data_IF_194546342623
#
_entry.id   IF_194546342623
#
_cell.length_a   1.000
_cell.length_b   1.000
_cell.length_c   1.000
_cell.angle_alpha   90.00
_cell.angle_beta   90.00
_cell.angle_gamma   90.00
#
_symmetry.space_group_name_H-M   'P 1'
#
loop_
_entity.id
_entity.type
_entity.pdbx_description
1 polymer ?
#
# COMPACT_ATOMS: atom_id res chain seq x y z
N UNK A 1 1.39 21.41 -12.85
CA UNK A 1 1.07 20.13 -13.14
C UNK A 1 0.58 19.34 -12.23
N UNK A 2 -0.57 18.62 -12.49
CA UNK A 2 -1.22 17.68 -11.71
C UNK A 2 -0.85 16.32 -12.32
N UNK A 3 -1.14 15.04 -11.36
CA UNK A 3 -1.04 13.33 -11.64
C UNK A 3 -1.99 13.00 -10.95
N UNK A 4 -2.53 11.90 -11.63
CA UNK A 4 -3.42 10.95 -12.01
C UNK A 4 -3.03 10.00 -10.71
N UNK A 5 -3.90 9.02 -10.88
CA UNK A 5 -3.18 7.58 -9.33
C UNK A 5 -2.72 7.20 -10.52
N UNK A 6 -3.08 6.56 -12.06
CA UNK A 6 -2.88 6.18 -13.05
C UNK A 6 -0.85 6.09 -13.29
N UNK A 7 -0.91 7.91 -13.40
CA UNK A 7 0.59 8.38 -13.57
C UNK A 7 1.48 8.15 -12.49
N UNK A 8 0.91 8.38 -11.41
CA UNK A 8 1.38 8.18 -10.07
C UNK A 8 2.43 7.03 -10.05
N UNK A 9 0.95 5.45 -10.28
CA UNK A 9 1.22 3.87 -10.35
C UNK A 9 2.22 3.98 -11.30
N UNK A 10 2.11 4.03 -12.67
CA UNK A 10 3.57 4.35 -13.83
C UNK A 10 4.67 4.59 -12.84
N UNK A 11 4.80 5.29 -12.48
CA UNK A 11 6.19 6.31 -11.93
C UNK A 11 6.77 5.18 -10.68
N UNK A 12 5.80 5.04 -10.16
CA UNK A 12 6.16 4.11 -8.65
C UNK A 12 6.44 2.15 -8.85
N UNK A 13 6.18 1.75 -9.17
CA UNK A 13 6.64 0.54 -9.97
C UNK A 13 7.53 0.32 -10.60
N UNK A 14 8.30 1.23 -11.23
CA UNK A 14 9.88 1.32 -11.78
C UNK A 14 10.91 0.74 -10.57
N UNK A 15 10.50 2.00 -9.40
CA UNK A 15 11.28 2.09 -8.62
C UNK A 15 11.05 0.86 -7.41
N UNK A 16 9.90 0.49 -7.30
CA UNK A 16 9.37 -1.08 -6.65
C UNK A 16 10.58 -2.01 -7.20
N UNK A 17 10.21 -2.18 -8.52
CA UNK A 17 11.06 -3.07 -9.25
C UNK A 17 12.49 -3.24 -9.24
N UNK A 18 12.77 -1.67 -9.05
CA UNK A 18 14.15 -1.98 -9.47
C UNK A 18 14.85 -1.58 -8.52
N UNK A 19 14.57 -1.32 -7.63
CA UNK A 19 15.54 -1.11 -6.25
C UNK A 19 14.69 -1.66 -4.67
N UNK A 20 13.48 -1.69 -4.79
CA UNK A 20 13.15 -2.64 -3.63
C UNK A 20 12.53 -4.44 -3.28
N UNK A 21 12.51 -4.73 -4.93
CA UNK A 21 12.34 -6.25 -5.06
C UNK A 21 13.50 -7.06 -5.27
N UNK A 22 14.96 -6.13 -5.42
CA UNK A 22 16.58 -6.69 -5.17
C UNK A 22 16.77 -6.69 -3.80
N UNK A 23 16.63 -5.73 -2.60
CA UNK A 23 16.80 -5.70 -1.51
C UNK A 23 15.71 -6.99 -0.51
N UNK A 24 14.51 -7.04 -1.13
CA UNK A 24 13.44 -7.90 -0.65
C UNK A 24 14.69 -9.64 -0.94
N UNK A 25 14.66 -9.42 -2.28
CA UNK A 25 15.23 -10.66 -2.61
C UNK A 25 16.64 -11.44 -1.75
N UNK A 26 17.71 -10.52 -1.48
CA UNK A 26 18.66 -10.09 -0.43
C UNK A 26 18.41 -10.59 0.93
N UNK A 27 16.98 -10.87 1.16
CA UNK A 27 16.66 -11.33 2.75
C UNK A 27 16.82 -9.95 3.47
N UNK A 28 16.48 -8.82 2.95
CA UNK A 28 16.46 -7.67 3.94
C UNK A 28 14.49 -7.27 4.20
N UNK A 29 14.42 -6.64 5.67
CA UNK A 29 13.45 -6.30 5.73
C UNK A 29 13.64 -4.67 5.64
N UNK A 30 12.30 -4.08 5.08
CA UNK A 30 12.49 -3.09 4.47
C UNK A 30 11.22 -2.67 5.20
N UNK A 31 11.19 -1.24 5.50
CA UNK A 31 10.26 -0.01 5.39
C UNK A 31 10.12 0.92 4.60
N UNK A 32 8.84 0.97 4.68
CA UNK A 32 8.53 2.15 3.04
C UNK A 32 8.08 3.35 4.17
N UNK A 33 8.44 4.79 4.18
CA UNK A 33 7.87 5.81 4.49
C UNK A 33 7.24 6.46 3.04
N UNK A 34 6.00 6.64 2.98
CA UNK A 34 5.63 7.63 1.33
C UNK A 34 4.37 7.65 1.57
N UNK A 35 3.52 8.30 0.86
CA UNK A 35 2.25 9.03 0.95
C UNK A 35 0.95 8.62 0.35
N UNK A 36 -0.07 8.04 0.01
CA UNK A 36 -1.49 7.58 0.06
C UNK A 36 -1.37 7.09 -0.92
N UNK A 37 -1.03 8.20 -2.00
CA UNK A 37 -1.29 7.37 -3.77
C UNK A 37 -0.09 6.72 -4.14
N UNK A 38 1.29 6.80 -3.81
CA UNK A 38 2.23 5.74 -4.18
C UNK A 38 2.27 4.48 -3.18
N UNK A 39 1.84 4.70 -1.70
CA UNK A 39 1.33 3.35 -1.18
C UNK A 39 0.43 2.60 -1.98
N UNK A 40 -0.74 3.15 -2.44
CA UNK A 40 -1.90 2.39 -2.97
C UNK A 40 -1.53 1.93 -4.15
N UNK A 41 -0.46 2.73 -4.96
CA UNK A 41 0.12 2.07 -5.94
C UNK A 41 0.62 0.77 -6.00
N UNK A 42 1.37 0.80 -4.70
CA UNK A 42 2.15 -0.75 -4.32
C UNK A 42 1.35 -1.46 -3.94
N UNK A 43 0.52 -1.38 -3.03
CA UNK A 43 -1.06 -1.92 -2.52
C UNK A 43 -1.60 -2.70 -3.74
N UNK A 44 -2.00 -1.69 -4.82
CA UNK A 44 -2.56 -2.68 -5.84
C UNK A 44 -2.46 -3.35 -6.82
N UNK A 45 -0.58 -3.11 -7.04
CA UNK A 45 0.14 -4.26 -7.67
C UNK A 45 0.12 -5.40 -6.37
N UNK A 46 0.30 -5.80 -5.28
CA UNK A 46 0.86 -6.63 -4.94
C UNK A 46 -0.50 -7.48 -4.64
N UNK A 47 -1.79 -6.89 -4.49
CA UNK A 47 -3.03 -7.79 -3.98
C UNK A 47 -3.92 -7.64 -5.63
N UNK A 48 -3.12 -7.63 -6.63
CA UNK A 48 -3.65 -7.57 -7.99
C UNK A 48 -5.07 -6.99 -8.20
N UNK A 49 -5.41 -5.58 -6.95
CA UNK A 49 -6.50 -5.12 -7.21
C UNK A 49 -7.15 -4.26 -8.79
N UNK A 50 -8.05 -4.35 -8.66
CA UNK A 50 -8.72 -3.75 -9.99
C UNK A 50 -8.61 -2.25 -10.26
N UNK A 51 -8.95 -1.56 -10.83
CA UNK A 51 -8.86 0.11 -10.88
C UNK A 51 -10.59 0.62 -10.17
N UNK A 52 -11.40 -0.21 -10.04
CA UNK A 52 -12.60 0.02 -9.19
C UNK A 52 -12.16 -0.42 -7.65
N UNK A 53 -11.37 -1.19 -7.22
CA UNK A 53 -11.25 -1.60 -6.20
C UNK A 53 -10.07 -1.01 -5.22
N UNK A 54 -9.19 -0.40 -6.13
CA UNK A 54 -8.22 0.60 -5.68
C UNK A 54 -8.55 2.03 -5.00
N UNK A 55 -10.00 2.64 -6.41
CA UNK A 55 -10.53 3.80 -6.16
C UNK A 55 -11.15 3.84 -4.95
N UNK A 56 -11.12 2.46 -4.13
CA UNK A 56 -12.47 2.38 -2.97
C UNK A 56 -11.40 2.11 -1.46
N UNK A 57 -9.78 2.24 -1.68
CA UNK A 57 -8.92 1.73 -1.24
C UNK A 57 -8.54 2.94 -0.26
N UNK A 58 -8.58 3.08 0.96
CA UNK A 58 -8.11 4.50 1.65
C UNK A 58 -7.28 3.81 2.92
N UNK A 59 -5.73 3.89 3.24
CA UNK A 59 -5.21 3.86 3.75
C UNK A 59 -5.06 4.85 4.72
N UNK A 60 -4.90 4.77 6.21
CA UNK A 60 -4.95 5.60 7.38
C UNK A 60 -3.73 6.39 7.40
N UNK A 61 -3.78 7.66 7.58
CA UNK A 61 -2.46 8.34 7.77
C UNK A 61 -1.51 7.73 9.45
N UNK A 62 -0.31 7.44 9.01
CA UNK A 62 0.65 7.38 10.50
C UNK A 62 0.05 6.28 11.17
N UNK A 63 -0.46 5.13 10.57
CA UNK A 63 -0.99 3.94 11.35
C UNK A 63 0.16 2.36 9.82
N UNK A 64 1.14 1.84 10.62
CA UNK A 64 1.85 1.47 9.96
C UNK A 64 0.81 -0.24 9.57
N UNK A 65 1.22 -0.46 8.37
CA UNK A 65 0.85 -1.46 7.58
C UNK A 65 1.80 -2.74 7.23
N UNK A 66 1.71 -4.35 7.38
CA UNK A 66 2.65 -5.11 6.97
C UNK A 66 2.03 -5.73 6.06
N UNK A 67 3.09 -6.19 4.96
CA UNK A 67 3.34 -7.52 3.88
C UNK A 67 3.76 -8.57 4.22
N UNK A 68 3.03 -9.76 4.50
CA UNK A 68 4.36 -10.70 4.48
C UNK A 68 4.38 -11.48 3.31
N UNK A 69 5.73 -11.45 2.00
CA UNK A 69 5.98 -12.04 1.14
C UNK A 69 5.99 -13.48 0.96
N UNK A 70 5.68 -13.89 -0.24
CA UNK A 70 7.01 -15.31 -0.19
C UNK A 70 7.89 -15.00 -1.01
N UNK A 71 8.92 -15.98 -0.51
CA UNK A 71 10.41 -15.59 -1.02
C UNK A 71 10.79 -15.96 -2.12
N UNK A 72 9.83 -17.04 -2.68
CA UNK A 72 10.40 -17.03 -4.11
C UNK A 72 9.22 -16.22 -5.60
N UNK A 73 7.94 -16.60 -4.83
CA UNK A 73 7.07 -15.55 -6.40
C UNK A 73 6.62 -14.03 -5.82
N UNK A 74 7.51 -13.33 -3.98
CA UNK A 74 7.06 -12.35 -4.13
C UNK A 74 6.03 -11.26 -3.84
N UNK A 75 5.13 -12.47 -3.82
CA UNK A 75 3.09 -12.41 -3.89
C UNK A 75 3.21 -12.36 -2.55
N UNK A 76 1.80 -11.72 -1.62
CA UNK A 76 1.21 -11.89 -0.08
C UNK A 76 0.89 -12.93 -0.29
N UNK A 77 1.84 -13.72 0.94
CA UNK A 77 1.02 -15.07 1.40
C UNK A 77 -0.56 -14.72 2.19
N UNK A 78 -1.00 -15.97 2.38
CA UNK A 78 -2.23 -16.39 2.74
C UNK A 78 -2.57 -15.32 4.07
N UNK A 79 -3.29 -14.67 4.15
CA UNK A 79 -3.65 -13.79 5.06
C UNK A 79 -2.31 -12.80 5.92
N UNK A 80 -1.36 -12.40 4.42
CA UNK A 80 -0.27 -11.52 4.91
C UNK A 80 -0.90 -10.34 3.82
N UNK A 81 -1.37 -10.33 3.37
CA UNK A 81 -1.92 -8.51 2.75
C UNK A 81 -2.45 -7.89 4.05
N UNK A 82 -2.04 -6.59 4.04
CA UNK A 82 -2.50 -5.16 4.03
C UNK A 82 -2.96 -5.42 5.92
N UNK A 83 -2.00 -6.07 6.48
CA UNK A 83 -2.42 -5.94 8.01
C UNK A 83 -2.00 -4.67 9.03
N UNK A 84 -2.99 -3.98 8.80
CA UNK A 84 -2.72 -2.64 10.11
C UNK A 84 -2.06 -3.49 11.31
N UNK A 85 -0.54 -2.68 11.92
CA UNK A 85 -0.27 -2.55 13.50
C UNK A 85 -0.96 -1.08 14.37
N UNK A 86 -1.37 -1.69 15.31
CA UNK A 86 -1.35 -0.98 16.39
C UNK A 86 -2.97 -1.95 16.89
N UNK A 87 -3.00 -0.80 17.80
CA UNK A 87 -4.70 -0.62 18.70
C UNK A 87 -5.61 -1.57 17.76
N UNK A 88 -6.75 -1.99 18.06
CA UNK A 88 -8.17 -1.70 16.96
C UNK A 88 -8.93 -0.79 17.40
N UNK A 89 -8.98 0.18 17.83
CA UNK A 89 -9.85 1.38 18.35
C UNK A 89 -8.69 2.35 17.61
N UNK A 90 -7.72 2.87 17.98
CA UNK A 90 -7.36 3.94 16.94
C UNK A 90 -7.30 3.46 15.54
N UNK A 91 -6.74 2.68 15.00
CA UNK A 91 -6.71 2.31 13.82
C UNK A 91 -7.76 2.21 13.03
N UNK A 92 -9.45 1.97 13.71
CA UNK A 92 -10.95 1.92 13.35
C UNK A 92 -11.55 3.35 13.19
N UNK A 93 -10.57 4.02 13.96
CA UNK A 93 -10.67 5.73 14.18
C UNK A 93 -10.56 6.39 13.04
N UNK A 94 -9.17 6.22 12.31
CA UNK A 94 -8.35 7.02 11.58
C UNK A 94 -8.44 6.45 9.90
N UNK A 95 -9.07 4.91 10.33
CA UNK A 95 -10.27 4.43 8.38
C UNK A 95 -11.01 5.23 8.74
N UNK A 96 -11.95 5.62 10.03
CA UNK A 96 -13.43 6.54 9.36
C UNK A 96 -12.98 7.90 8.80
N UNK A 97 -12.18 8.43 9.85
CA UNK A 97 -11.29 9.55 9.58
C UNK A 97 -11.39 9.88 7.96
N UNK A 98 -10.59 9.30 7.27
CA UNK A 98 -9.98 9.08 5.98
C UNK A 98 -11.45 9.02 4.85
N UNK A 99 -12.07 7.99 5.47
CA UNK A 99 -13.52 7.37 4.97
C UNK A 99 -14.22 8.99 4.48
N UNK A 100 -14.28 9.80 5.77
CA UNK A 100 -15.02 11.23 5.94
C UNK A 100 -14.32 12.03 5.25
N UNK A 101 -13.10 12.32 4.84
CA UNK A 101 -12.67 13.16 4.25
C UNK A 101 -13.28 13.36 2.62
N UNK A 102 -13.67 11.93 2.33
CA UNK A 102 -13.87 11.88 0.68
C UNK A 102 -15.87 12.44 0.78
N UNK A 103 -16.26 12.42 1.67
CA UNK A 103 -17.41 12.78 1.83
C UNK A 103 -17.94 14.09 1.95
N UNK A 104 -17.03 14.97 2.49
CA UNK A 104 -16.46 16.27 2.58
C UNK A 104 -15.75 16.76 1.05
N UNK A 105 -15.47 16.48 0.18
CA UNK A 105 -15.27 16.75 -1.62
C UNK A 105 -16.32 16.33 -2.44
#
# INVERSE_FOLDING_TARGET
MFESLKLTIERTLPFWNETVIPQLKAGKCILIAAHGNSLRGIVKHLDEMSNDAIMGLNLPTGIPFMYTLDKKTLKPVLGGSLQFLGDPEPVRKAMEEVANQIKKK
#
